data_IF_519970082578
#
_entry.id   IF_519970082578
#
_cell.length_a   1.000
_cell.length_b   1.000
_cell.length_c   1.000
_cell.angle_alpha   90.00
_cell.angle_beta   90.00
_cell.angle_gamma   90.00
#
_symmetry.space_group_name_H-M   'P 1'
#
loop_
_entity.id
_entity.type
_entity.pdbx_description
1 polymer ?
#
# COMPACT_ATOMS: atom_id res chain seq x y z
N UNK A 1 22.71 -1.63 -9.20
CA UNK A 1 21.61 -2.38 -8.77
C UNK A 1 20.70 -1.56 -8.79
N UNK A 2 19.75 -1.54 -9.61
CA UNK A 2 18.29 -0.85 -10.37
C UNK A 2 17.44 -0.92 -9.02
N UNK A 3 16.90 -0.08 -8.54
CA UNK A 3 15.78 -0.26 -7.13
C UNK A 3 14.28 -0.20 -8.59
N UNK A 4 13.33 -1.01 -8.74
CA UNK A 4 12.34 -1.00 -9.28
C UNK A 4 11.22 -0.70 -8.65
N UNK A 5 11.25 0.53 -9.09
CA UNK A 5 9.83 1.50 -8.24
C UNK A 5 8.84 1.27 -9.12
N UNK A 6 7.85 0.90 -8.65
CA UNK A 6 6.77 0.74 -9.20
C UNK A 6 5.43 1.66 -8.42
N UNK A 7 4.86 2.64 -9.19
CA UNK A 7 3.69 3.33 -8.65
C UNK A 7 2.42 3.07 -8.92
N UNK A 8 1.57 2.81 -8.80
CA UNK A 8 0.25 2.81 -8.33
C UNK A 8 -1.34 3.70 -7.59
N UNK A 9 -2.08 3.46 -8.29
CA UNK A 9 -3.09 4.67 -8.10
C UNK A 9 -4.37 3.84 -7.82
N UNK A 10 -4.93 4.18 -6.31
CA UNK A 10 -5.80 3.47 -5.77
C UNK A 10 -7.01 4.05 -6.21
N UNK A 11 -7.88 3.51 -6.30
CA UNK A 11 -9.35 3.58 -6.86
C UNK A 11 -10.53 2.84 -6.24
N UNK A 12 -11.89 3.40 -5.76
CA UNK A 12 -12.76 2.62 -4.91
C UNK A 12 -13.71 1.82 -6.08
N UNK A 13 -13.00 1.16 -6.64
CA UNK A 13 -14.07 0.11 -7.71
C UNK A 13 -13.69 -0.57 -8.53
N UNK A 14 -14.08 -1.96 -8.14
CA UNK A 14 -13.87 -3.37 -8.12
C UNK A 14 -13.11 -3.28 -10.25
N UNK A 15 -12.08 -4.27 -10.36
CA UNK A 15 -11.66 -5.24 -11.29
C UNK A 15 -10.11 -5.81 -11.24
N UNK A 16 -10.15 -6.77 -11.01
CA UNK A 16 -8.81 -7.39 -10.45
C UNK A 16 -8.12 -7.63 -12.11
N UNK A 17 -6.78 -7.46 -12.51
CA UNK A 17 -6.57 -8.03 -13.54
C UNK A 17 -5.15 -8.30 -13.52
N UNK A 18 -4.96 -9.55 -13.64
CA UNK A 18 -3.31 -10.46 -13.79
C UNK A 18 -2.57 -10.35 -14.59
N UNK A 19 -1.39 -9.42 -15.25
CA UNK A 19 -0.33 -9.36 -16.05
C UNK A 19 0.90 -8.89 -15.74
N UNK A 20 1.66 -10.42 -15.86
CA UNK A 20 2.89 -10.61 -15.69
C UNK A 20 3.91 -9.84 -17.06
N UNK A 21 4.16 -8.60 -16.71
CA UNK A 21 5.07 -8.14 -17.86
C UNK A 21 6.32 -7.60 -17.17
N UNK A 22 7.06 -8.27 -18.18
CA UNK A 22 8.60 -7.69 -17.71
C UNK A 22 9.22 -5.95 -17.62
N UNK A 23 8.20 -5.38 -18.36
CA UNK A 23 8.18 -4.02 -18.54
C UNK A 23 6.71 -3.42 -18.32
N UNK A 24 6.80 -3.04 -16.79
CA UNK A 24 5.39 -2.64 -16.43
C UNK A 24 5.57 -0.79 -16.64
N UNK A 25 5.48 -0.06 -17.98
CA UNK A 25 5.11 0.85 -18.17
C UNK A 25 3.75 1.24 -19.00
N UNK A 26 2.99 2.44 -17.95
CA UNK A 26 1.74 2.93 -18.58
C UNK A 26 1.59 3.31 -19.92
N UNK A 27 1.61 2.76 -21.34
CA UNK A 27 2.07 2.73 -22.38
C UNK A 27 0.35 4.24 -22.99
N UNK A 28 0.35 4.70 -22.38
CA UNK A 28 -0.62 5.53 -22.47
C UNK A 28 -1.94 5.27 -21.74
N UNK A 29 -2.96 6.15 -21.86
CA UNK A 29 -4.52 6.25 -20.65
C UNK A 29 -5.41 4.92 -21.50
N UNK A 30 -5.40 3.69 -20.93
CA UNK A 30 -6.57 2.71 -21.13
C UNK A 30 -7.86 3.27 -21.09
N UNK A 31 -8.84 3.41 -21.43
CA UNK A 31 -10.53 3.64 -21.02
C UNK A 31 -10.70 2.91 -19.61
N UNK A 32 -10.51 2.88 -19.08
CA UNK A 32 -11.47 1.87 -17.66
C UNK A 32 -12.74 1.51 -18.60
N UNK A 33 -13.24 0.10 -17.91
CA UNK A 33 -14.66 -0.25 -18.35
C UNK A 33 -15.81 0.91 -18.06
N UNK A 34 -15.63 1.39 -17.13
CA UNK A 34 -16.35 2.84 -17.10
C UNK A 34 -16.23 3.89 -17.59
N UNK A 35 -14.69 4.28 -18.21
CA UNK A 35 -15.05 5.19 -19.75
C UNK A 35 -14.55 6.68 -19.33
N UNK A 36 -14.10 6.83 -17.95
CA UNK A 36 -14.09 7.93 -17.33
C UNK A 36 -12.91 8.67 -17.07
N UNK A 37 -11.94 7.71 -16.68
CA UNK A 37 -10.62 8.20 -15.86
C UNK A 37 -9.41 7.82 -17.15
N UNK A 38 -8.46 9.33 -17.36
CA UNK A 38 -7.47 9.16 -17.44
C UNK A 38 -6.50 9.42 -16.30
N UNK A 39 -5.73 8.07 -16.39
CA UNK A 39 -4.62 8.36 -14.62
C UNK A 39 -3.59 9.52 -14.96
N UNK A 40 -3.19 10.19 -15.93
CA UNK A 40 -2.32 10.92 -16.81
C UNK A 40 -3.35 12.69 -16.15
N UNK A 41 -4.13 12.31 -15.71
CA UNK A 41 -4.94 14.06 -15.02
C UNK A 41 -5.75 13.60 -14.01
N UNK A 42 -5.58 12.65 -12.91
CA UNK A 42 -5.96 12.20 -11.49
C UNK A 42 -5.21 13.36 -10.92
N UNK A 43 -5.37 13.98 -10.33
CA UNK A 43 -4.85 14.65 -8.58
C UNK A 43 -5.29 13.60 -7.93
N UNK A 44 -3.70 13.36 -7.41
CA UNK A 44 -3.65 12.95 -6.03
C UNK A 44 -3.78 13.56 -4.94
N UNK A 45 -3.92 13.09 -3.82
CA UNK A 45 -4.73 13.81 -2.59
C UNK A 45 -3.13 13.25 -1.77
N UNK A 46 -2.90 12.20 -1.84
CA UNK A 46 -2.58 11.42 -0.80
C UNK A 46 -1.32 10.87 -1.50
N UNK A 47 0.48 10.69 -1.06
CA UNK A 47 1.33 9.87 -1.69
C UNK A 47 2.08 9.08 -0.45
N UNK A 48 2.03 7.53 -0.83
CA UNK A 48 2.32 6.57 0.34
C UNK A 48 3.69 6.02 -0.51
N UNK A 49 4.95 5.28 0.24
CA UNK A 49 5.88 4.76 0.05
C UNK A 49 6.02 3.67 0.77
N UNK A 50 5.48 2.55 0.43
CA UNK A 50 6.19 1.39 1.12
C UNK A 50 7.64 0.26 0.65
N UNK A 51 8.21 0.53 1.56
CA UNK A 51 9.15 0.04 1.35
C UNK A 51 9.21 -1.58 2.77
N UNK A 52 9.59 -2.34 1.78
CA UNK A 52 9.53 -3.90 3.18
C UNK A 52 10.86 -4.17 3.82
N UNK A 53 10.86 -4.75 4.57
CA UNK A 53 11.80 -5.41 5.19
C UNK A 53 11.50 -6.50 5.92
N UNK A 54 12.57 -7.36 6.33
CA UNK A 54 12.42 -8.09 6.86
C UNK A 54 13.38 -8.28 8.52
N UNK A 55 12.93 -7.57 9.35
CA UNK A 55 13.67 -7.33 10.67
C UNK A 55 13.87 -8.47 11.64
N UNK A 56 14.53 -8.84 12.19
CA UNK A 56 14.38 -9.33 13.71
C UNK A 56 13.58 -8.84 14.95
N UNK A 57 12.97 -9.30 15.12
CA UNK A 57 11.62 -8.72 16.41
C UNK A 57 11.12 -9.65 17.19
N UNK A 58 11.69 -9.54 18.60
CA UNK A 58 11.89 -10.17 19.65
C UNK A 58 12.14 -11.64 19.40
N UNK A 59 13.83 -11.61 18.86
CA UNK A 59 14.02 -13.23 18.34
C UNK A 59 13.98 -13.84 17.26
N UNK A 60 12.53 -13.21 16.41
CA UNK A 60 11.99 -13.70 15.43
C UNK A 60 12.12 -13.11 14.38
N UNK A 61 12.50 -13.29 12.83
CA UNK A 61 12.80 -12.26 11.71
C UNK A 61 11.04 -12.63 11.45
N UNK A 62 10.53 -11.30 11.28
CA UNK A 62 9.41 -11.04 10.72
C UNK A 62 9.09 -10.02 9.56
N UNK A 63 7.94 -10.01 8.69
CA UNK A 63 8.16 -9.04 7.61
C UNK A 63 7.39 -7.88 8.07
N UNK A 64 8.08 -7.30 7.40
CA UNK A 64 7.30 -5.24 7.76
C UNK A 64 6.98 -4.38 6.48
N UNK A 65 7.01 -2.98 6.67
CA UNK A 65 6.47 -2.47 5.78
C UNK A 65 6.75 -1.06 6.52
N UNK A 66 7.35 -0.25 6.06
CA UNK A 66 7.64 0.90 6.59
C UNK A 66 8.14 0.81 8.09
N UNK A 67 8.94 -0.43 8.33
CA UNK A 67 9.45 -0.51 9.89
C UNK A 67 8.18 -1.40 10.94
N UNK A 68 7.37 -1.51 10.34
CA UNK A 68 6.46 -1.86 11.44
C UNK A 68 5.76 -3.05 11.34
N UNK A 69 5.86 -4.11 11.27
CA UNK A 69 5.36 -5.72 11.45
C UNK A 69 4.32 -5.90 12.13
N UNK A 70 2.77 -6.07 10.77
CA UNK A 70 1.84 -5.83 11.02
C UNK A 70 1.30 -7.08 12.48
N UNK A 71 -0.04 -6.73 13.87
CA UNK A 71 -0.20 -7.79 14.52
C UNK A 71 -1.92 -7.59 13.95
N UNK A 72 -2.20 -8.75 14.01
CA UNK A 72 -4.00 -8.77 14.16
C UNK A 72 -4.41 -7.87 15.45
N UNK A 73 -5.79 -7.24 15.45
CA UNK A 73 -6.05 -7.20 16.19
C UNK A 73 -7.36 -8.02 17.05
N UNK A 74 -7.83 -8.20 18.34
CA UNK A 74 -8.63 -9.18 18.55
C UNK A 74 -10.18 -8.98 17.81
N UNK A 75 -10.22 -7.07 17.91
CA UNK A 75 -11.68 -6.72 17.46
C UNK A 75 -10.96 -6.88 15.64
N UNK A 76 -12.41 -6.76 14.95
CA UNK A 76 -12.02 -6.48 13.45
C UNK A 76 -12.01 -5.11 13.45
N UNK A 77 -10.54 -4.44 12.32
CA UNK A 77 -10.39 -3.31 12.31
C UNK A 77 -11.77 -2.29 12.06
N UNK A 78 -12.85 -2.96 10.97
CA UNK A 78 -13.54 -2.38 10.72
C UNK A 78 -14.94 -2.11 11.32
N UNK A 79 -15.20 -3.22 12.53
CA UNK A 79 -15.91 -3.18 13.25
C UNK A 79 -15.20 -1.85 14.84
N UNK A 80 -14.26 -2.11 15.04
CA UNK A 80 -13.50 -0.94 15.59
C UNK A 80 -13.94 0.60 15.08
N UNK A 81 -13.67 0.79 13.65
CA UNK A 81 -14.33 2.04 13.35
C UNK A 81 -15.33 2.31 13.08
N UNK A 82 -16.50 1.35 12.57
CA UNK A 82 -17.75 1.40 12.74
C UNK A 82 -18.39 2.00 14.46
N UNK A 83 -18.30 1.42 15.21
CA UNK A 83 -18.80 1.52 16.22
C UNK A 83 -17.98 2.64 17.29
N UNK A 84 -16.60 2.82 16.93
CA UNK A 84 -15.77 3.84 17.29
C UNK A 84 -14.78 3.16 18.77
N UNK A 85 -14.71 2.09 18.67
CA UNK A 85 -13.88 1.23 20.04
C UNK A 85 -12.45 1.68 19.98
N UNK A 86 -12.63 2.35 20.78
CA UNK A 86 -11.05 2.77 21.31
C UNK A 86 -9.89 1.75 21.69
N UNK A 87 -8.54 2.12 21.52
CA UNK A 87 -7.31 0.91 21.95
C UNK A 87 -7.35 -0.17 20.99
N UNK A 88 -7.99 -0.38 19.85
CA UNK A 88 -7.74 -1.46 19.24
C UNK A 88 -6.70 -1.31 18.34
N UNK A 89 -6.82 0.41 17.34
CA UNK A 89 -5.48 0.86 15.91
C UNK A 89 -5.60 2.28 16.70
N UNK A 90 -4.37 2.99 15.99
CA UNK A 90 -4.43 4.24 16.04
C UNK A 90 -4.19 4.24 14.37
N UNK A 91 -4.87 5.42 13.34
CA UNK A 91 -4.99 6.17 12.51
C UNK A 91 -3.50 6.69 12.47
N UNK A 92 -2.78 6.23 11.01
CA UNK A 92 -1.78 6.71 11.04
C UNK A 92 -0.46 6.54 11.79
N UNK A 93 -0.81 4.91 12.61
CA UNK A 93 0.50 4.51 12.37
C UNK A 93 1.51 3.81 12.43
N UNK A 94 1.01 3.72 11.16
CA UNK A 94 2.32 3.38 10.07
C UNK A 94 2.75 4.64 9.52
N UNK A 95 3.89 5.51 9.16
CA UNK A 95 4.47 6.56 8.36
C UNK A 95 4.36 6.27 7.13
N UNK A 96 3.75 6.99 6.28
CA UNK A 96 4.00 7.24 4.88
C UNK A 96 5.06 7.22 3.95
N UNK A 97 6.23 7.48 4.67
CA UNK A 97 7.74 6.90 4.07
C UNK A 97 7.81 6.02 5.16
N UNK A 98 9.44 5.33 4.35
CA UNK A 98 9.91 4.69 5.21
C UNK A 98 11.23 5.13 5.98
N UNK A 99 10.80 4.66 7.14
CA UNK A 99 11.96 4.89 8.33
C UNK A 99 12.70 4.13 8.69
N UNK A 100 14.22 4.54 8.17
CA UNK A 100 15.40 4.18 8.72
C UNK A 100 15.22 3.30 10.18
N UNK A 101 14.38 2.46 10.63
CA UNK A 101 14.81 1.88 12.00
C UNK A 101 14.68 0.71 12.08
N UNK A 102 14.96 0.28 13.46
CA UNK A 102 14.63 -1.28 13.49
C UNK A 102 13.02 -1.46 13.40
N UNK A 103 12.60 -2.92 13.25
CA UNK A 103 11.16 -3.29 13.04
C UNK A 103 10.60 -3.22 14.40
N UNK A 104 9.25 -2.78 14.37
CA UNK A 104 8.84 -2.85 15.56
C UNK A 104 7.28 -3.82 15.17
N UNK A 105 6.35 -4.40 16.46
CA UNK A 105 5.27 -4.90 16.35
C UNK A 105 3.96 -3.87 16.34
N UNK A 106 3.31 -3.89 15.43
CA UNK A 106 1.73 -2.65 15.29
C UNK A 106 0.84 -3.81 14.45
N UNK A 107 -0.52 -3.04 15.26
CA UNK A 107 -1.68 -3.06 14.33
C UNK A 107 -1.76 -2.16 13.63
N UNK A 108 -1.00 -1.86 12.37
CA UNK A 108 -0.78 -0.47 11.60
C UNK A 108 -1.83 0.01 10.52
N UNK A 109 -2.57 1.01 10.88
CA UNK A 109 -3.53 1.67 9.84
C UNK A 109 -2.91 3.00 9.25
N UNK A 110 -3.15 3.18 8.01
CA UNK A 110 -2.81 4.25 7.24
C UNK A 110 -3.83 5.05 7.06
N UNK A 111 -3.96 6.19 6.95
CA UNK A 111 -5.40 6.96 6.81
C UNK A 111 -5.01 7.29 5.42
N UNK A 112 -6.48 7.52 4.54
CA UNK A 112 -6.63 8.26 2.99
C UNK A 112 -8.03 8.83 3.08
N UNK A 113 -7.89 9.64 2.43
CA UNK A 113 -9.04 10.70 2.23
C UNK A 113 -10.38 10.18 1.17
N UNK A 114 -11.59 10.39 2.06
CA UNK A 114 -12.90 9.42 1.08
C UNK A 114 -12.55 10.14 -0.10
N UNK A 115 -13.00 9.73 -1.37
CA UNK A 115 -13.32 9.31 -2.41
C UNK A 115 -11.43 10.24 -3.15
N UNK A 116 -10.28 10.29 -2.00
CA UNK A 116 -9.10 10.65 -2.57
C UNK A 116 -8.38 9.86 -3.85
N UNK A 117 -7.68 10.04 -4.30
CA UNK A 117 -6.60 9.48 -5.03
C UNK A 117 -5.40 9.33 -4.39
N UNK A 118 -4.92 7.78 -3.77
CA UNK A 118 -3.55 7.75 -3.39
C UNK A 118 -2.59 7.36 -4.79
N UNK A 119 -1.40 7.87 -4.27
CA UNK A 119 -0.24 6.93 -5.12
C UNK A 119 0.26 6.44 -3.92
N UNK A 120 1.10 4.98 -4.42
CA UNK A 120 1.81 4.33 -3.52
C UNK A 120 3.04 4.00 -4.55
N UNK A 121 3.84 4.14 -3.83
CA UNK A 121 4.75 3.58 -4.51
C UNK A 121 6.18 2.67 -3.66
N UNK A 122 5.97 1.79 -4.21
CA UNK A 122 6.41 0.44 -3.55
C UNK A 122 7.73 0.35 -4.43
N UNK A 123 8.61 0.16 -2.61
CA UNK A 123 9.81 0.36 -2.73
C UNK A 123 10.69 -1.23 -2.35
N UNK A 124 11.75 -2.14 -3.18
CA UNK A 124 12.37 -2.94 -2.83
C UNK A 124 13.68 -2.71 -2.38
N UNK A 125 14.33 -2.48 -1.38
CA UNK A 125 15.86 -2.47 -1.12
C UNK A 125 16.33 -3.53 -1.23
N UNK A 126 15.64 -4.77 -0.70
CA UNK A 126 15.75 -6.24 -0.96
C UNK A 126 16.26 -6.46 -2.15
N UNK A 127 17.51 -7.73 -2.20
CA UNK A 127 17.68 -8.86 -3.19
C UNK A 127 16.94 -9.67 -4.02
N UNK A 128 15.21 -9.79 -3.02
CA UNK A 128 14.00 -10.71 -3.54
C UNK A 128 13.35 -10.14 -4.51
N UNK A 129 12.67 -11.17 -4.80
CA UNK A 129 10.95 -10.50 -5.90
C UNK A 129 10.02 -10.68 -4.40
N UNK A 130 9.06 -9.36 -4.94
CA UNK A 130 8.35 -9.31 -3.86
C UNK A 130 6.84 -8.43 -4.41
N UNK A 131 5.60 -9.55 -4.25
CA UNK A 131 4.71 -9.56 -4.80
C UNK A 131 3.99 -8.83 -3.81
N UNK A 132 2.66 -7.95 -4.15
CA UNK A 132 2.00 -6.85 -3.07
C UNK A 132 0.31 -7.24 -3.65
N UNK A 133 -0.29 -6.91 -2.56
CA UNK A 133 -1.85 -7.62 -2.91
C UNK A 133 -2.90 -6.58 -2.14
N UNK A 134 -3.59 -5.92 -2.25
CA UNK A 134 -4.55 -4.72 -1.89
C UNK A 134 -6.04 -5.59 -2.12
N UNK A 135 -6.50 -6.01 -0.86
CA UNK A 135 -8.05 -6.32 -0.77
C UNK A 135 -8.91 -5.37 -1.06
N UNK A 136 -9.57 -5.62 -2.01
CA UNK A 136 -11.07 -4.94 -2.40
C UNK A 136 -10.96 -3.31 -2.72
N UNK A 137 -9.66 -3.17 -3.32
CA UNK A 137 -9.17 -1.57 -3.97
C UNK A 137 -8.56 -2.09 -5.68
N UNK A 138 -9.53 -1.17 -6.94
CA UNK A 138 -8.71 -1.30 -7.66
C UNK A 138 -7.59 -0.62 -7.49
N UNK A 139 -6.44 -0.81 -8.93
CA UNK A 139 -5.61 0.19 -9.16
C UNK A 139 -5.16 0.24 -10.70
N UNK A 140 -4.58 1.40 -10.83
CA UNK A 140 -3.46 1.66 -12.56
C UNK A 140 -2.44 1.51 -11.84
N UNK A 141 -1.72 0.85 -12.52
CA UNK A 141 0.38 0.86 -12.77
C UNK A 141 0.34 2.24 -13.81
N UNK A 142 0.93 3.01 -13.29
CA UNK A 142 1.42 4.31 -13.55
C UNK A 142 3.68 4.70 -13.74
N UNK A 143 4.07 3.43 -13.63
CA UNK A 143 5.20 3.62 -13.40
C UNK A 143 6.13 2.32 -12.82
#
# INVERSE_FOLDING_TARGET
MSNVFSKVFLNYSFVVMYQIRRNLTASGPRPNPQGSYHYGLINTTHTIRLANSAPVINGKQRYAVNSVSFIPADTPLKLADYFKISGVFNLGSIPDNPTGGGGYLQTSVMAADFRGFAEVVFENPEDTLQSWHIDGHNFFVVG
#
